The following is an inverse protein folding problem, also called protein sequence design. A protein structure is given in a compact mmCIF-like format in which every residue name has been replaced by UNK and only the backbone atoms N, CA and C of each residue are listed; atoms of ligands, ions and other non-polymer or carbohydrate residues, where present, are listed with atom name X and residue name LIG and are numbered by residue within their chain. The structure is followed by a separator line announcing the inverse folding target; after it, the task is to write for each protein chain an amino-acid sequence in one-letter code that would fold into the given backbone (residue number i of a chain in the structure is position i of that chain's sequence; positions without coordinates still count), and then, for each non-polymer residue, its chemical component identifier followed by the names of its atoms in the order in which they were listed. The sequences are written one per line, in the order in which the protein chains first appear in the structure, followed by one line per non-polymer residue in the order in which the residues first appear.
data_IF_488448590170
#
_entry.id   IF_488448590170
#
_cell.length_a   1.000
_cell.length_b   1.000
_cell.length_c   1.000
_cell.angle_alpha   90.00
_cell.angle_beta   90.00
_cell.angle_gamma   90.00
#
_symmetry.space_group_name_H-M   'P 1'
#
loop_
_entity.id
_entity.type
_entity.pdbx_description
1 polymer ?
#
# COMPACT_ATOMS: atom_id res chain seq x y z
N UNK A 1 -38.55 5.72 34.63
CA UNK A 1 -37.41 5.59 34.04
C UNK A 1 -37.20 5.55 32.34
N UNK A 2 -38.22 6.01 31.72
CA UNK A 2 -38.50 6.28 30.83
C UNK A 2 -38.19 8.14 30.70
N UNK A 3 -38.25 8.38 31.59
CA UNK A 3 -38.29 10.35 31.37
C UNK A 3 -36.71 10.47 31.07
N UNK A 4 -36.12 9.88 31.30
CA UNK A 4 -34.58 10.52 31.34
C UNK A 4 -34.01 10.22 29.83
N UNK A 5 -34.25 8.72 29.04
CA UNK A 5 -33.69 8.89 27.79
C UNK A 5 -34.78 9.55 26.83
N UNK A 6 -36.03 9.85 27.34
CA UNK A 6 -36.66 10.93 26.07
C UNK A 6 -36.47 12.32 26.66
N UNK A 7 -35.52 12.68 27.54
CA UNK A 7 -34.87 14.11 28.04
C UNK A 7 -33.77 13.87 27.46
N UNK A 8 -33.52 13.17 27.48
CA UNK A 8 -31.78 13.40 27.00
C UNK A 8 -31.85 13.74 25.28
N UNK A 9 -32.93 12.50 24.34
CA UNK A 9 -33.03 12.68 23.23
C UNK A 9 -33.66 13.92 22.91
N UNK A 10 -34.48 14.64 23.70
CA UNK A 10 -35.15 15.74 23.08
C UNK A 10 -33.82 17.03 23.01
N UNK A 11 -33.18 16.76 24.19
CA UNK A 11 -32.04 18.19 24.48
C UNK A 11 -30.96 18.06 23.50
N UNK A 12 -30.20 16.49 22.96
CA UNK A 12 -28.96 16.43 22.88
C UNK A 12 -29.80 16.26 21.15
N UNK A 13 -31.22 16.47 20.59
CA UNK A 13 -31.55 15.76 19.47
C UNK A 13 -30.39 16.69 18.10
N UNK A 14 -30.08 18.09 18.47
CA UNK A 14 -29.81 18.84 17.40
C UNK A 14 -27.92 18.75 16.87
N UNK A 15 -27.64 17.96 18.30
CA UNK A 15 -26.34 18.07 19.03
C UNK A 15 -25.76 16.50 18.11
N UNK A 16 -26.70 16.07 18.06
CA UNK A 16 -26.78 14.81 17.07
C UNK A 16 -27.24 14.22 15.90
N UNK A 17 -27.90 14.80 15.54
CA UNK A 17 -28.82 15.19 14.06
C UNK A 17 -27.79 15.61 13.32
N UNK A 18 -27.26 14.75 12.11
CA UNK A 18 -26.24 14.44 11.06
C UNK A 18 -26.73 14.50 9.79
N UNK A 19 -28.06 14.23 9.66
CA UNK A 19 -29.05 14.12 8.49
C UNK A 19 -28.34 15.06 7.06
N UNK A 20 -28.16 16.02 7.38
CA UNK A 20 -27.53 17.24 6.20
C UNK A 20 -26.85 17.37 6.23
N UNK A 21 -25.30 16.39 6.61
CA UNK A 21 -23.87 16.19 6.89
C UNK A 21 -23.66 15.63 5.83
N UNK A 22 -23.18 15.84 4.75
CA UNK A 22 -22.74 15.33 3.62
C UNK A 22 -21.52 15.50 2.84
N UNK A 23 -20.42 16.02 3.87
CA UNK A 23 -18.92 16.24 3.57
C UNK A 23 -18.61 14.81 3.95
N UNK A 24 -18.11 14.01 4.52
CA UNK A 24 -17.81 12.75 4.11
C UNK A 24 -18.14 12.45 2.92
N UNK A 25 -19.39 11.79 2.22
CA UNK A 25 -20.03 11.56 1.42
C UNK A 25 -19.11 12.47 -0.04
N UNK A 26 -19.56 13.39 0.29
CA UNK A 26 -18.82 14.26 -1.21
C UNK A 26 -17.24 14.36 -1.15
N UNK A 27 -16.81 13.85 -0.36
CA UNK A 27 -15.39 13.65 -0.46
C UNK A 27 -14.53 12.19 -1.07
N UNK A 28 -15.56 11.60 -0.85
CA UNK A 28 -15.32 10.13 -1.03
C UNK A 28 -15.65 9.83 -2.53
N UNK A 29 -16.65 10.42 -2.89
CA UNK A 29 -17.38 10.79 -4.45
C UNK A 29 -15.98 11.84 -5.04
N UNK A 30 -15.58 12.73 -4.61
CA UNK A 30 -14.76 13.30 -5.12
C UNK A 30 -13.27 12.36 -5.52
N UNK A 31 -12.65 11.79 -4.56
CA UNK A 31 -11.99 10.68 -4.75
C UNK A 31 -12.09 10.14 -5.59
N UNK A 32 -13.27 9.19 -5.57
CA UNK A 32 -13.17 8.32 -6.68
C UNK A 32 -13.58 8.99 -7.91
N UNK A 33 -14.41 9.93 -7.94
CA UNK A 33 -14.10 10.75 -9.73
C UNK A 33 -12.59 11.37 -10.02
N UNK A 34 -11.61 11.11 -9.14
CA UNK A 34 -10.11 11.39 -9.41
C UNK A 34 -9.75 10.11 -10.42
N UNK A 35 -10.29 9.39 -10.03
CA UNK A 35 -9.57 8.30 -10.49
C UNK A 35 -10.10 7.75 -12.29
N UNK A 36 -9.48 7.54 -12.67
CA UNK A 36 -9.44 7.31 -14.33
C UNK A 36 -10.66 6.02 -14.50
N UNK A 37 -11.40 6.30 -15.02
CA UNK A 37 -12.79 5.14 -15.13
C UNK A 37 -12.17 4.00 -16.32
N UNK A 38 -12.84 2.50 -15.91
CA UNK A 38 -12.98 1.70 -16.60
C UNK A 38 -11.42 0.67 -16.81
N UNK A 39 -10.52 1.17 -15.68
CA UNK A 39 -9.30 1.11 -15.65
C UNK A 39 -8.88 -0.03 -14.62
N UNK A 40 -9.87 -0.68 -13.74
CA UNK A 40 -9.75 -1.66 -12.75
C UNK A 40 -8.66 -0.97 -11.87
N UNK A 41 -8.55 0.24 -11.67
CA UNK A 41 -7.55 0.88 -10.75
C UNK A 41 -7.80 0.93 -9.22
N UNK A 42 -6.69 1.00 -8.54
CA UNK A 42 -6.33 0.45 -7.30
C UNK A 42 -5.95 1.77 -6.86
N UNK A 43 -6.68 1.96 -5.52
CA UNK A 43 -6.11 3.25 -4.54
C UNK A 43 -6.05 2.58 -3.03
N UNK A 44 -4.92 2.90 -3.02
CA UNK A 44 -4.32 2.89 -1.35
C UNK A 44 -4.53 4.15 -0.37
N UNK A 45 -5.56 3.73 0.52
CA UNK A 45 -6.26 5.07 1.74
C UNK A 45 -5.36 4.94 3.05
N UNK A 46 -4.91 5.68 3.71
CA UNK A 46 -4.43 5.68 5.43
C UNK A 46 -5.55 5.94 6.23
N UNK A 47 -5.76 4.99 7.40
CA UNK A 47 -6.30 5.24 8.14
C UNK A 47 -8.22 5.02 7.90
N UNK A 48 -8.71 5.39 8.98
CA UNK A 48 -10.58 5.16 9.04
C UNK A 48 -10.93 6.40 7.72
N UNK A 49 -10.79 7.79 8.36
CA UNK A 49 -11.26 8.98 7.67
C UNK A 49 -11.59 8.54 6.29
N UNK A 50 -10.18 8.45 5.53
CA UNK A 50 -10.41 8.13 4.21
C UNK A 50 -11.33 6.91 3.62
N UNK A 51 -10.87 5.75 4.32
CA UNK A 51 -11.48 4.17 4.08
C UNK A 51 -12.99 4.47 4.38
N UNK A 52 -13.49 4.83 5.07
CA UNK A 52 -14.52 4.49 5.64
C UNK A 52 -15.65 5.01 4.91
N UNK A 53 -15.21 6.42 3.93
CA UNK A 53 -16.13 7.25 3.43
C UNK A 53 -16.24 6.11 1.70
N UNK A 54 -15.07 5.91 1.48
CA UNK A 54 -14.90 5.41 0.34
C UNK A 54 -15.97 4.08 0.33
N UNK A 55 -15.91 3.18 1.49
CA UNK A 55 -16.61 2.12 1.57
C UNK A 55 -17.48 2.47 1.08
N UNK A 56 -18.27 3.28 1.94
CA UNK A 56 -19.79 3.70 2.30
C UNK A 56 -20.44 4.04 0.59
N UNK A 57 -19.14 4.98 -0.17
CA UNK A 57 -19.75 5.13 -1.67
C UNK A 57 -19.82 4.17 -2.06
N UNK A 58 -19.33 3.35 -2.36
CA UNK A 58 -19.07 1.63 -2.84
C UNK A 58 -19.66 0.68 -2.59
N UNK A 59 -20.33 0.41 -1.30
CA UNK A 59 -20.90 -0.47 -0.65
C UNK A 59 -22.48 -0.41 -0.33
N UNK A 60 -23.05 0.81 -0.27
CA UNK A 60 -24.09 1.37 -0.11
C UNK A 60 -24.75 2.25 -1.08
N UNK A 61 -24.04 3.18 -1.70
CA UNK A 61 -24.43 3.66 -2.60
C UNK A 61 -23.80 3.12 -4.27
N UNK A 62 -22.96 1.86 -4.34
CA UNK A 62 -23.05 1.41 -5.97
C UNK A 62 -21.95 2.44 -6.39
N UNK A 63 -21.06 3.22 -5.81
CA UNK A 63 -20.48 4.06 -6.75
C UNK A 63 -19.16 3.82 -6.91
N UNK A 64 -18.34 3.59 -8.12
CA UNK A 64 -17.23 3.19 -8.57
C UNK A 64 -16.57 2.04 -8.11
N UNK A 65 -17.43 1.07 -7.82
CA UNK A 65 -17.24 -0.40 -7.19
C UNK A 65 -16.26 -1.25 -8.66
N UNK A 66 -15.66 -0.40 -9.37
CA UNK A 66 -14.58 -0.64 -10.28
C UNK A 66 -13.34 -1.00 -9.70
N UNK A 67 -13.44 0.36 -8.93
CA UNK A 67 -12.04 0.71 -7.82
C UNK A 67 -11.74 -0.22 -7.00
N UNK A 68 -10.57 -0.70 -6.71
CA UNK A 68 -10.27 -1.12 -5.46
C UNK A 68 -9.65 -0.56 -4.42
N UNK A 69 -10.46 -0.30 -3.39
CA UNK A 69 -9.80 0.68 -2.44
C UNK A 69 -9.14 -0.19 -1.49
N UNK A 70 -7.86 -0.13 -0.82
CA UNK A 70 -6.92 -0.87 0.08
C UNK A 70 -6.45 -0.04 0.94
N UNK A 71 -7.11 -0.41 2.14
CA UNK A 71 -6.28 0.38 3.53
C UNK A 71 -5.19 0.06 4.06
N UNK A 72 -3.86 0.86 3.60
CA UNK A 72 -3.14 0.16 4.13
C UNK A 72 -2.67 -0.01 5.87
N UNK A 73 -3.10 0.32 6.42
CA UNK A 73 -3.11 -0.33 7.97
C UNK A 73 -3.78 -1.72 8.42
N UNK A 74 -5.51 -2.21 7.85
CA UNK A 74 -5.24 -3.01 7.14
C UNK A 74 -4.68 -4.36 6.20
N UNK A 75 -3.76 -3.83 5.77
CA UNK A 75 -2.90 -5.01 5.11
C UNK A 75 -1.82 -5.14 6.23
N UNK A 76 -1.87 -5.06 7.34
CA UNK A 76 -0.76 -5.44 8.32
C UNK A 76 -1.93 -6.58 8.82
N UNK A 77 -2.82 -6.72 8.49
CA UNK A 77 -3.61 -8.68 8.95
C UNK A 77 -3.78 -9.23 7.96
N UNK A 78 -4.05 -10.76 7.97
CA UNK A 78 -4.31 -11.40 7.50
C UNK A 78 -5.59 -11.72 6.58
N UNK A 79 -6.58 -11.96 7.70
CA UNK A 79 -8.11 -11.93 7.05
C UNK A 79 -8.09 -10.89 6.13
N UNK A 80 -7.42 -9.50 6.20
CA UNK A 80 -7.96 -8.22 5.44
C UNK A 80 -6.83 -8.79 3.82
N UNK A 81 -6.19 -8.71 3.92
CA UNK A 81 -5.13 -9.91 2.81
C UNK A 81 -5.79 -10.76 2.07
N UNK A 82 -6.33 -11.64 2.47
CA UNK A 82 -7.62 -12.32 2.16
C UNK A 82 -8.63 -12.29 1.50
N UNK A 83 -8.79 -11.10 2.04
CA UNK A 83 -10.42 -11.07 1.34
C UNK A 83 -9.57 -9.90 -0.01
N UNK A 84 -8.42 -9.33 0.11
CA UNK A 84 -8.32 -8.13 -1.22
C UNK A 84 -7.32 -9.06 -2.47
N UNK A 85 -7.23 -10.55 -2.02
CA UNK A 85 -6.79 -11.39 -2.88
C UNK A 85 -8.43 -12.07 -3.55
N UNK A 86 -9.66 -11.30 -3.49
CA UNK A 86 -10.29 -12.36 -3.94
C UNK A 86 -11.10 -10.73 -4.58
N UNK A 87 -11.87 -11.07 -5.79
CA UNK A 87 -12.32 -9.95 -6.81
C UNK A 87 -13.40 -9.60 -6.03
N UNK A 88 -14.08 -8.12 -5.85
CA UNK A 88 -14.93 -8.08 -5.02
C UNK A 88 -15.52 -6.74 -5.90
N UNK A 89 -16.87 -6.72 -6.66
CA UNK A 89 -17.91 -5.95 -7.76
C UNK A 89 -16.86 -6.16 -8.86
N UNK A 90 -16.72 -4.96 -9.68
CA UNK A 90 -15.95 -4.93 -11.07
C UNK A 90 -14.86 -5.04 -10.66
N UNK A 91 -13.82 -4.69 -9.87
CA UNK A 91 -12.43 -4.44 -9.59
C UNK A 91 -12.10 -6.01 -8.64
N UNK A 92 -11.02 -6.37 -9.65
CA UNK A 92 -10.08 -7.72 -9.64
C UNK A 92 -9.58 -7.46 -8.83
N UNK A 93 -8.62 -8.78 -7.82
CA UNK A 93 -7.96 -8.98 -6.76
C UNK A 93 -7.14 -8.36 -7.12
N UNK A 94 -6.41 -7.79 -5.80
CA UNK A 94 -5.16 -7.07 -5.91
C UNK A 94 -3.89 -8.20 -6.55
N UNK A 95 -2.57 -7.54 -7.12
CA UNK A 95 -2.05 -8.47 -8.02
C UNK A 95 -0.52 -9.05 -7.08
N UNK A 96 -1.13 -9.62 -5.92
CA UNK A 96 -0.50 -9.92 -4.99
C UNK A 96 0.09 -11.85 -5.09
N UNK A 97 1.51 -12.01 -5.37
CA UNK A 97 1.79 -13.56 -5.35
C UNK A 97 2.18 -14.07 -3.74
N UNK A 98 2.39 -13.23 -2.92
CA UNK A 98 2.69 -13.75 -1.75
C UNK A 98 1.44 -14.68 -0.68
N UNK A 99 2.06 -16.16 -0.68
CA UNK A 99 1.38 -16.90 -0.11
C UNK A 99 0.47 -16.65 1.34
N UNK A 100 -0.67 -17.29 1.68
CA UNK A 100 -1.28 -17.35 2.87
C UNK A 100 0.23 -17.35 4.07
N UNK A 101 0.39 -18.30 3.80
CA UNK A 101 1.47 -18.78 5.03
C UNK A 101 2.65 -17.81 5.55
N UNK A 102 3.25 -17.00 4.32
CA UNK A 102 4.12 -15.90 3.87
C UNK A 102 3.70 -14.84 5.48
N UNK A 103 2.36 -14.37 5.52
CA UNK A 103 1.76 -12.81 6.19
C UNK A 103 0.94 -13.67 6.89
N UNK A 104 0.55 -15.21 7.02
CA UNK A 104 -0.24 -15.40 8.36
C UNK A 104 0.21 -14.55 9.62
N UNK A 105 -1.46 -14.47 10.86
CA UNK A 105 -0.53 -14.05 12.12
C UNK A 105 0.47 -14.35 12.54
N UNK A 106 1.69 -12.99 13.14
CA UNK A 106 2.41 -13.23 13.83
C UNK A 106 3.90 -13.96 12.70
N UNK A 107 3.81 -14.25 11.43
CA UNK A 107 4.55 -14.23 10.56
C UNK A 107 4.54 -12.77 9.56
N UNK A 108 5.94 -12.29 9.73
CA UNK A 108 6.41 -11.25 9.01
C UNK A 108 5.58 -10.02 9.33
N UNK A 109 4.97 -9.89 10.41
CA UNK A 109 4.76 -8.35 11.14
C UNK A 109 5.73 -7.50 11.24
N UNK A 110 6.64 -7.73 11.07
CA UNK A 110 7.91 -6.62 10.50
C UNK A 110 9.37 -7.36 10.06
N UNK A 111 10.42 -6.64 9.06
CA UNK A 111 11.66 -7.48 9.02
C UNK A 111 12.48 -6.31 9.14
N UNK A 112 13.58 -6.91 9.02
CA UNK A 112 14.95 -5.39 9.81
C UNK A 112 15.90 -5.63 8.67
N UNK A 113 16.23 -3.88 8.42
CA UNK A 113 17.37 -4.15 7.89
C UNK A 113 18.73 -4.61 8.08
N UNK A 114 19.41 -4.76 7.33
CA UNK A 114 21.18 -5.30 8.00
C UNK A 114 21.95 -5.09 6.33
N UNK A 115 22.60 -3.92 6.95
CA UNK A 115 23.26 -3.22 5.97
C UNK A 115 24.29 -4.40 5.60
N UNK A 116 24.52 -5.05 4.40
CA UNK A 116 25.14 -6.16 4.09
C UNK A 116 25.23 -6.24 3.09
N UNK A 117 25.07 -5.40 1.85
CA UNK A 117 24.84 -4.80 0.83
C UNK A 117 25.12 -3.72 0.32
N UNK A 118 25.16 -2.53 0.95
CA UNK A 118 25.28 -1.08 0.95
C UNK A 118 25.18 -0.39 -0.77
N UNK A 119 26.34 -1.24 -1.69
CA UNK A 119 25.97 -0.64 -3.18
C UNK A 119 25.04 -1.17 -4.15
N UNK A 120 24.48 -2.33 -3.67
CA UNK A 120 23.54 -2.99 -4.20
C UNK A 120 22.00 -2.78 -4.46
N UNK A 121 22.06 -2.21 -5.10
CA UNK A 121 20.38 -1.89 -5.77
C UNK A 121 19.69 -3.55 -6.21
N UNK A 122 18.55 -3.99 -6.02
CA UNK A 122 18.14 -5.00 -6.17
C UNK A 122 16.93 -4.64 -6.96
N UNK A 123 16.72 -5.57 -8.10
CA UNK A 123 15.30 -5.57 -8.53
C UNK A 123 13.31 -5.63 -7.27
N UNK A 124 12.94 -5.15 -7.47
CA UNK A 124 11.65 -5.31 -6.39
C UNK A 124 11.18 -6.64 -6.41
N UNK A 125 11.47 -7.41 -7.73
CA UNK A 125 10.47 -8.63 -7.64
C UNK A 125 11.67 -9.28 -6.87
N UNK A 126 13.19 -9.17 -6.75
CA UNK A 126 14.18 -10.34 -6.03
C UNK A 126 13.65 -9.79 -4.86
N UNK A 127 13.34 -8.86 -4.39
CA UNK A 127 13.35 -7.89 -2.80
C UNK A 127 12.05 -8.77 -2.11
N UNK A 128 11.34 -8.93 -3.05
CA UNK A 128 9.63 -9.62 -2.27
C UNK A 128 10.00 -11.36 -2.51
N UNK A 129 11.04 -11.78 -3.34
CA UNK A 129 10.90 -13.10 -3.52
C UNK A 129 11.83 -13.43 -2.21
N UNK A 130 13.29 -12.38 -1.62
CA UNK A 130 13.66 -12.48 -0.40
C UNK A 130 13.28 -12.91 0.59
N UNK A 131 12.17 -11.40 0.69
CA UNK A 131 11.07 -11.31 2.07
C UNK A 131 10.22 -12.78 2.39
N UNK A 132 9.81 -13.16 1.21
CA UNK A 132 8.79 -14.05 1.30
C UNK A 132 9.51 -15.29 1.18
N UNK A 133 11.01 -15.58 1.12
CA UNK A 133 11.25 -17.06 1.23
C UNK A 133 11.41 -17.63 2.83
N UNK A 134 11.26 -18.35 3.06
CA UNK A 134 11.80 -19.56 3.94
C UNK A 134 13.10 -20.13 4.17
N UNK A 135 13.76 -19.61 2.78
CA UNK A 135 15.28 -20.00 3.03
C UNK A 135 16.19 -20.05 4.10
N UNK A 136 16.79 -21.01 4.48
CA UNK A 136 17.80 -20.37 5.92
C UNK A 136 18.18 -19.56 5.64
N UNK A 137 19.15 -18.84 4.28
CA UNK A 137 20.05 -17.79 4.32
C UNK A 137 19.26 -16.12 4.68
N UNK A 138 17.82 -16.27 4.40
CA UNK A 138 17.04 -14.64 5.09
C UNK A 138 16.83 -15.00 6.29
N UNK A 139 17.01 -15.56 7.03
CA UNK A 139 16.90 -15.80 8.61
C UNK A 139 17.98 -15.22 9.55
N UNK A 140 17.84 -14.72 10.28
CA UNK A 140 19.00 -14.31 11.86
C UNK A 140 19.83 -15.52 11.82
N UNK A 141 19.12 -16.70 12.64
CA UNK A 141 20.02 -17.55 12.79
C UNK A 141 20.99 -18.17 11.81
N UNK A 142 20.91 -17.59 10.40
CA UNK A 142 21.94 -18.09 9.44
C UNK A 142 23.38 -16.97 9.34
N UNK A 143 22.24 -15.52 9.56
CA UNK A 143 23.26 -14.38 9.73
C UNK A 143 24.24 -14.27 10.85
N UNK A 144 24.00 -14.65 12.18
CA UNK A 144 24.38 -15.13 13.72
C UNK A 144 25.35 -15.93 13.13
N UNK A 145 25.17 -17.54 12.66
CA UNK A 145 26.25 -18.09 12.62
C UNK A 145 27.12 -17.66 11.90
N UNK A 146 27.04 -16.98 10.77
CA UNK A 146 27.94 -16.87 9.45
C UNK A 146 29.49 -15.77 10.18
N UNK A 147 28.85 -15.10 11.03
CA UNK A 147 29.57 -13.86 12.10
C UNK A 147 29.88 -14.68 13.11
N UNK A 148 29.76 -15.89 13.05
CA UNK A 148 30.60 -16.49 14.22
C UNK A 148 30.12 -16.50 15.40
N UNK A 149 28.51 -15.80 16.00
CA UNK A 149 28.13 -15.50 17.04
C UNK A 149 27.17 -16.83 17.22
N UNK A 150 26.84 -17.07 18.50
CA UNK A 150 26.72 -17.96 19.22
C UNK A 150 24.92 -17.88 19.66
N UNK A 151 23.69 -18.48 18.49
CA UNK A 151 22.44 -18.50 18.57
C UNK A 151 21.61 -18.77 19.73
N UNK A 152 22.53 -19.74 21.20
CA UNK A 152 21.56 -20.05 22.22
C UNK A 152 20.78 -18.71 22.62
N UNK A 153 21.64 -17.04 22.64
CA UNK A 153 21.76 -16.12 23.41
C UNK A 153 20.20 -15.53 22.91
N UNK A 154 19.89 -16.31 21.70
CA UNK A 154 18.66 -15.51 21.26
C UNK A 154 17.19 -16.64 21.28
N UNK A 155 16.34 -15.48 21.51
CA UNK A 155 14.68 -16.78 21.40
C UNK A 155 14.54 -17.33 20.02
N UNK A 156 14.16 -18.40 20.10
CA UNK A 156 13.89 -19.01 18.76
C UNK A 156 13.06 -18.38 17.40
N UNK A 157 12.09 -17.71 17.64
CA UNK A 157 11.37 -16.57 17.55
C UNK A 157 12.20 -15.76 16.49
N UNK A 158 13.20 -15.07 17.31
CA UNK A 158 14.01 -13.80 17.06
C UNK A 158 14.67 -14.07 15.41
N UNK A 159 15.46 -15.83 15.86
CA UNK A 159 16.13 -16.64 15.31
C UNK A 159 15.91 -16.90 13.56
N UNK A 160 14.48 -16.91 13.74
CA UNK A 160 13.47 -17.41 12.00
C UNK A 160 13.07 -15.87 11.39
N UNK A 161 13.01 -15.19 12.37
CA UNK A 161 12.80 -13.70 11.76
C UNK A 161 13.87 -13.39 9.98
N UNK A 162 13.13 -13.16 9.08
CA UNK A 162 13.49 -12.77 8.01
C UNK A 162 13.85 -11.36 8.17
N UNK A 163 15.36 -10.84 7.25
CA UNK A 163 15.84 -9.78 7.22
C UNK A 163 15.66 -9.16 6.11
N UNK A 164 16.36 -7.70 5.41
CA UNK A 164 16.60 -8.00 4.13
C UNK A 164 18.24 -6.86 3.93
N UNK A 165 19.12 -7.25 3.13
CA UNK A 165 20.32 -7.47 3.26
C UNK A 165 20.89 -5.74 2.27
N UNK A 166 19.91 -5.49 1.89
CA UNK A 166 19.49 -4.04 1.31
C UNK A 166 18.76 -3.08 1.12
N UNK A 167 18.54 -1.64 1.45
CA UNK A 167 17.84 -0.92 1.19
C UNK A 167 17.11 -0.24 0.30
N UNK A 168 18.14 -0.57 -0.84
CA UNK A 168 18.02 0.06 -2.20
C UNK A 168 17.27 -1.03 -3.13
N UNK A 169 15.85 -0.53 -3.33
CA UNK A 169 14.98 -1.22 -4.72
C UNK A 169 15.13 -0.78 -5.48
N UNK A 170 14.32 -1.40 -6.96
CA UNK A 170 14.22 -0.68 -8.17
C UNK A 170 13.34 -1.31 -9.06
N UNK A 171 11.79 -0.48 -9.27
CA UNK A 171 10.80 -0.71 -9.63
C UNK A 171 10.91 -0.85 -11.27
N UNK A 172 11.02 -2.05 -12.00
CA UNK A 172 11.12 -1.51 -13.33
C UNK A 172 9.99 -1.18 -13.76
N UNK A 173 9.78 -0.50 -15.28
CA UNK A 173 8.90 0.40 -15.84
C UNK A 173 8.67 -0.32 -17.22
N UNK A 174 7.47 -1.06 -16.93
CA UNK A 174 6.75 -1.52 -18.30
C UNK A 174 6.07 -0.72 -19.26
N UNK A 175 6.86 0.36 -20.24
CA UNK A 175 6.47 1.34 -20.90
C UNK A 175 5.09 1.06 -22.03
N UNK A 176 5.21 -0.17 -22.41
CA UNK A 176 4.22 -0.81 -23.30
C UNK A 176 2.59 -0.76 -22.25
N UNK A 177 2.58 -1.65 -21.33
CA UNK A 177 1.62 -1.70 -20.11
C UNK A 177 1.24 -0.29 -19.74
N UNK A 178 2.15 0.87 -19.37
CA UNK A 178 1.87 2.03 -18.77
C UNK A 178 1.57 2.75 -19.87
N UNK A 179 1.19 2.50 -21.09
CA UNK A 179 0.58 2.95 -22.33
C UNK A 179 -0.79 2.79 -22.45
N UNK A 180 -0.90 1.19 -22.93
CA UNK A 180 -2.21 0.73 -22.52
C UNK A 180 -2.73 1.00 -21.66
N UNK A 181 -2.18 0.88 -20.16
CA UNK A 181 -3.45 1.16 -19.34
C UNK A 181 -4.11 2.83 -19.03
N UNK A 182 -3.24 3.43 -20.05
CA UNK A 182 -3.27 4.89 -19.92
C UNK A 182 -2.91 5.36 -18.83
N UNK A 183 -1.89 4.97 -17.94
CA UNK A 183 -1.14 5.94 -17.16
C UNK A 183 -0.44 6.72 -17.13
N UNK A 184 0.30 6.91 -18.75
CA UNK A 184 0.70 8.00 -19.15
C UNK A 184 0.17 8.50 -20.39
N UNK A 185 -0.19 9.44 -21.22
CA UNK A 185 -0.28 9.63 -22.47
C UNK A 185 0.53 9.09 -23.51
N UNK A 186 0.27 8.86 -24.53
CA UNK A 186 1.40 8.05 -25.45
C UNK A 186 2.04 9.86 -26.24
N UNK A 187 1.66 10.60 -26.07
CA UNK A 187 2.37 11.83 -26.49
C UNK A 187 3.54 12.06 -25.44
N UNK A 188 3.32 11.88 -23.74
CA UNK A 188 4.44 11.95 -23.37
C UNK A 188 5.13 10.24 -22.90
N UNK A 189 5.47 9.47 -24.01
CA UNK A 189 6.10 8.00 -24.01
C UNK A 189 7.53 8.57 -23.74
N UNK A 190 8.46 9.77 -24.46
CA UNK A 190 9.63 9.56 -24.21
C UNK A 190 9.74 10.04 -22.70
N UNK A 191 9.21 11.36 -22.09
CA UNK A 191 9.44 11.09 -20.32
C UNK A 191 9.60 9.64 -19.48
N UNK A 192 9.06 8.51 -20.27
CA UNK A 192 9.04 7.47 -18.98
C UNK A 192 10.08 7.23 -18.74
N UNK A 193 10.90 6.72 -17.60
CA UNK A 193 12.08 6.38 -17.02
C UNK A 193 11.70 4.67 -17.19
N UNK A 194 12.95 4.10 -17.43
CA UNK A 194 13.00 2.84 -17.21
C UNK A 194 12.97 2.25 -16.23
N UNK A 195 12.93 2.88 -15.06
CA UNK A 195 13.06 2.76 -13.99
C UNK A 195 12.67 3.65 -12.66
N UNK A 196 11.49 2.88 -11.45
CA UNK A 196 11.79 4.10 -10.44
C UNK A 196 12.67 3.32 -9.49
N UNK A 197 13.92 4.14 -8.49
CA UNK A 197 14.51 3.88 -7.46
C UNK A 197 13.91 4.23 -6.17
N UNK A 198 13.86 2.97 -5.24
CA UNK A 198 13.42 3.15 -3.93
C UNK A 198 13.93 3.21 -3.11
N UNK A 199 14.84 3.67 -1.85
CA UNK A 199 15.04 3.44 -0.83
C UNK A 199 14.55 3.18 0.41
N UNK A 200 14.16 2.13 1.05
CA UNK A 200 13.50 1.92 2.20
C UNK A 200 14.30 2.44 3.71
N UNK A 201 13.19 2.60 4.39
CA UNK A 201 13.60 2.32 6.01
C UNK A 201 15.06 1.59 6.26
N UNK A 202 16.36 2.40 6.70
CA UNK A 202 17.37 1.69 7.73
C UNK A 202 17.57 1.03 8.96
N UNK A 203 16.09 0.59 9.28
CA UNK A 203 15.40 0.05 10.66
C UNK A 203 14.59 -1.07 10.51
N UNK A 204 13.47 -1.05 9.69
CA UNK A 204 12.35 -1.86 9.64
C UNK A 204 11.44 -1.83 9.16
N UNK A 205 10.84 -2.69 8.03
CA UNK A 205 9.56 -2.55 7.19
C UNK A 205 8.20 -3.50 8.09
N UNK A 206 7.04 -3.04 8.12
CA UNK A 206 5.96 -3.84 8.06
C UNK A 206 5.39 -4.65 7.40
N UNK A 207 4.47 -5.07 7.65
CA UNK A 207 4.07 -6.37 7.25
C UNK A 207 2.81 -5.40 5.30
N UNK A 208 2.33 -4.10 5.68
CA UNK A 208 1.31 -3.34 5.22
C UNK A 208 2.14 -3.26 3.69
N UNK A 209 3.64 -2.39 4.53
CA UNK A 209 4.75 -2.16 3.73
C UNK A 209 5.60 -3.19 2.51
N UNK A 210 5.40 -4.21 3.49
CA UNK A 210 6.09 -5.34 2.53
C UNK A 210 4.90 -5.63 1.17
N UNK A 211 3.28 -5.89 1.72
CA UNK A 211 2.26 -6.26 1.06
C UNK A 211 2.19 -5.09 -0.39
N UNK A 212 2.39 -3.91 -0.31
CA UNK A 212 2.66 -2.53 -1.22
C UNK A 212 3.80 -2.54 -2.14
N UNK A 213 4.85 -3.44 -1.53
CA UNK A 213 5.95 -3.67 -2.20
C UNK A 213 5.58 -4.83 -3.30
N UNK A 214 4.71 -5.86 -3.01
CA UNK A 214 4.65 -6.95 -3.27
C UNK A 214 3.39 -6.84 -4.92
N UNK A 215 2.62 -5.71 -4.24
CA UNK A 215 1.34 -5.33 -4.79
C UNK A 215 1.97 -4.75 -5.88
N UNK A 216 3.33 -3.92 -5.82
CA UNK A 216 4.23 -2.81 -6.84
C UNK A 216 4.63 -3.96 -7.94
N UNK A 217 5.24 -4.84 -7.47
CA UNK A 217 6.11 -5.94 -8.41
C UNK A 217 5.55 -6.54 -8.92
N UNK A 218 4.20 -6.97 -8.66
CA UNK A 218 3.15 -7.86 -9.62
C UNK A 218 2.77 -7.04 -10.38
N UNK A 219 2.17 -5.80 -10.21
CA UNK A 219 1.21 -5.08 -10.81
C UNK A 219 1.77 -4.79 -12.34
N UNK A 220 3.10 -4.93 -12.71
CA UNK A 220 3.39 -4.64 -13.93
C UNK A 220 3.35 -3.40 -15.18
N UNK A 221 2.78 -2.63 -14.26
CA UNK A 221 1.90 -1.63 -14.69
C UNK A 221 0.81 -1.27 -15.61
N UNK A 222 -0.13 -2.39 -15.41
CA UNK A 222 -1.47 -2.89 -15.83
C UNK A 222 -2.62 -2.11 -15.22
N UNK A 223 -2.02 -1.76 -14.13
CA UNK A 223 -3.24 -0.98 -13.62
C UNK A 223 -3.33 0.09 -12.67
N UNK A 224 -3.75 1.21 -12.65
CA UNK A 224 -3.11 2.61 -11.95
C UNK A 224 -3.23 2.62 -10.84
N UNK A 225 -2.58 3.03 -10.08
CA UNK A 225 -2.46 2.91 -8.57
C UNK A 225 -2.27 4.35 -8.25
N UNK A 226 -3.03 4.57 -7.77
CA UNK A 226 -3.67 6.10 -6.77
C UNK A 226 -3.26 5.62 -4.83
N UNK A 227 -3.09 7.03 -4.36
CA UNK A 227 -3.03 7.46 -3.29
C UNK A 227 -4.09 8.55 -2.51
N UNK A 228 -4.39 8.38 -1.69
CA UNK A 228 -4.92 9.41 -0.72
C UNK A 228 -3.75 10.18 -0.29
N UNK A 229 -4.48 11.54 -0.02
CA UNK A 229 -3.81 12.78 0.11
C UNK A 229 -3.72 13.02 1.72
N UNK A 230 -3.39 11.93 2.52
CA UNK A 230 -3.30 11.70 3.73
C UNK A 230 -2.23 12.49 4.07
N UNK A 231 -1.46 12.59 5.76
CA UNK A 231 -0.20 13.43 6.18
C UNK A 231 0.72 12.54 4.96
N UNK A 232 1.64 13.26 4.62
CA UNK A 232 3.15 13.12 4.10
C UNK A 232 4.38 13.06 4.97
N UNK A 233 4.20 11.70 5.58
CA UNK A 233 4.46 11.28 6.68
C UNK A 233 5.29 10.38 6.32
N UNK A 234 6.49 10.00 6.03
CA UNK A 234 7.86 9.53 5.11
C UNK A 234 7.82 7.89 5.21
N UNK A 235 6.98 7.40 6.18
CA UNK A 235 6.54 6.32 6.22
C UNK A 235 6.21 5.11 5.62
N UNK A 236 5.03 5.77 5.08
CA UNK A 236 3.87 4.92 3.98
C UNK A 236 4.00 4.27 2.83
N UNK A 237 4.18 5.64 1.60
CA UNK A 237 4.10 5.15 0.37
C UNK A 237 5.20 6.68 -0.31
N UNK A 238 5.63 6.78 0.71
CA UNK A 238 6.46 8.53 0.05
C UNK A 238 8.01 7.98 -0.25
N UNK A 239 8.01 6.79 -0.37
CA UNK A 239 9.58 6.37 -1.08
C UNK A 239 9.25 6.42 -2.57
N UNK A 240 8.69 6.90 -3.15
CA UNK A 240 7.89 7.12 -4.68
C UNK A 240 7.40 8.37 -4.84
N UNK A 241 7.78 9.85 -4.15
CA UNK A 241 7.19 10.87 -3.91
C UNK A 241 7.47 11.51 -5.71
N UNK A 242 8.57 11.58 -5.81
CA UNK A 242 8.92 12.01 -7.48
C UNK A 242 8.24 11.81 -8.41
N UNK A 243 7.30 10.55 -8.28
CA UNK A 243 6.48 10.32 -9.13
C UNK A 243 4.88 9.55 -8.93
N UNK A 244 4.65 10.77 -7.74
CA UNK A 244 3.17 11.06 -7.32
C UNK A 244 2.85 12.28 -8.59
N UNK A 245 2.06 12.00 -9.10
CA UNK A 245 1.39 13.28 -9.81
C UNK A 245 -0.01 13.40 -9.13
N UNK A 246 -0.77 14.27 -8.56
CA UNK A 246 -1.62 15.03 -8.29
C UNK A 246 -2.54 15.41 -9.28
N UNK A 247 -3.80 14.45 -9.68
CA UNK A 247 -4.73 13.84 -9.97
C UNK A 247 -6.11 14.34 -9.27
N UNK A 248 -6.97 15.15 -9.65
CA UNK A 248 -8.19 15.64 -9.06
C UNK A 248 -7.65 15.56 -7.04
N UNK A 249 -8.21 14.84 -6.20
CA UNK A 249 -7.73 15.22 -5.38
C UNK A 249 -7.12 13.62 -4.69
N UNK A 250 -6.61 12.91 -5.90
CA UNK A 250 -5.83 11.96 -5.04
C UNK A 250 -4.34 12.15 -5.98
N UNK A 251 -3.21 11.32 -5.71
CA UNK A 251 -2.34 11.27 -6.76
C UNK A 251 -2.16 9.90 -6.58
N UNK A 252 -1.40 9.90 -8.39
CA UNK A 252 -2.14 9.05 -9.42
C UNK A 252 -0.55 8.67 -9.19
N UNK A 253 0.37 7.30 -9.34
CA UNK A 253 1.30 6.59 -9.57
C UNK A 253 1.93 7.05 -11.27
N UNK A 254 2.80 7.62 -11.22
CA UNK A 254 3.34 8.06 -12.99
C UNK A 254 4.71 7.16 -13.02
N UNK A 255 5.22 6.65 -14.05
CA UNK A 255 6.72 6.62 -14.44
C UNK A 255 7.14 7.81 -15.14
N UNK A 256 7.21 8.74 -14.69
CA UNK A 256 7.84 10.60 -15.13
C UNK A 256 8.21 11.35 -13.60
N UNK A 257 9.32 11.54 -14.16
CA UNK A 257 9.51 12.12 -12.34
C UNK A 257 8.90 13.55 -12.84
N UNK A 258 7.73 13.82 -11.69
CA UNK A 258 7.34 15.11 -11.17
C UNK A 258 8.08 16.04 -9.92
N UNK A 259 8.61 17.24 -10.59
CA UNK A 259 9.33 17.88 -9.42
C UNK A 259 8.30 18.46 -8.51
N UNK A 260 8.70 18.03 -7.46
CA UNK A 260 7.87 19.02 -6.33
C UNK A 260 8.02 20.67 -6.09
N UNK A 261 6.71 21.06 -6.72
CA UNK A 261 6.66 22.53 -6.20
C UNK A 261 6.53 23.00 -5.26
N UNK A 262 7.68 23.78 -4.65
CA UNK A 262 7.29 23.69 -2.98
C UNK A 262 7.63 25.47 -2.79
N UNK A 263 6.32 25.85 -3.33
CA UNK A 263 5.61 27.30 -3.61
C UNK A 263 4.66 26.97 -2.08
#
# INVERSE_FOLDING_TARGET
LISVPLLMAFNNWDDHDRSDRYTAQSLAKAYLQSIDIDKDAMIFTIGDNDTFALWYAQEIEEFRTDVRTINTSLLATDWYIDQMKRRAYESSPIPSQMEHEKYAFGIRDYIRYENLLDSVRWDIGDFVDWVASDNPRTKYRNLITQAGGDTSDYPENALETVFYPTNKIRLPVNKENVIESGIVNKEDEDLIVDYIDIDLPESIITKNQILMLDILANNDWKRPIYFTGGSYEDSEYIWMKDYLQLDGLVYKLVPIRTPIDRR
#
